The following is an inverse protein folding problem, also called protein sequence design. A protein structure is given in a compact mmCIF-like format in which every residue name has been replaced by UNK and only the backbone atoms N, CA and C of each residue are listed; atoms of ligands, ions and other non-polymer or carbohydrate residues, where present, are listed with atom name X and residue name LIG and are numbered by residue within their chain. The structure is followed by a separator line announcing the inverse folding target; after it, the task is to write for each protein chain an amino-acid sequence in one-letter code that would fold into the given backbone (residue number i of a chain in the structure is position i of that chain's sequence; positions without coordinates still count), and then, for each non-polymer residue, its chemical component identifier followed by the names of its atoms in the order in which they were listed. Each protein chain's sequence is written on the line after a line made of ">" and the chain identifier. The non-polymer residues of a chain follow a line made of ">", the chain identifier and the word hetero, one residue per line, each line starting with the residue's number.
data_IF_063964767296
#
_entry.id   IF_063964767296
#
_cell.length_a   1.000
_cell.length_b   1.000
_cell.length_c   1.000
_cell.angle_alpha   90.00
_cell.angle_beta   90.00
_cell.angle_gamma   90.00
#
_symmetry.space_group_name_H-M   'P 1'
#
loop_
_entity.id
_entity.type
_entity.pdbx_description
1 polymer ?
#
# COMPACT_ATOMS: atom_id res chain seq x y z
N UNK A 1 -24.72 -20.31 -9.81
CA UNK A 1 -25.05 -19.37 -9.06
C UNK A 1 -26.13 -19.81 -8.02
N UNK A 2 -27.51 -19.96 -8.58
CA UNK A 2 -28.53 -20.40 -7.85
C UNK A 2 -28.03 -21.29 -6.54
N UNK A 3 -27.13 -22.84 -6.60
CA UNK A 3 -27.15 -23.52 -6.18
C UNK A 3 -26.13 -23.19 -4.81
N UNK A 4 -25.26 -22.32 -4.91
CA UNK A 4 -24.65 -21.80 -3.88
C UNK A 4 -25.28 -20.90 -3.07
N UNK A 5 -25.89 -19.81 -3.61
CA UNK A 5 -27.03 -19.23 -2.77
C UNK A 5 -28.38 -19.87 -2.09
N UNK A 6 -28.30 -21.08 -2.22
CA UNK A 6 -29.06 -22.12 -1.50
C UNK A 6 -28.13 -22.85 -0.64
N UNK A 7 -27.07 -23.07 -0.76
CA UNK A 7 -26.17 -23.92 0.37
C UNK A 7 -25.66 -22.86 1.20
N UNK A 8 -25.52 -21.22 1.17
CA UNK A 8 -25.47 -20.26 1.95
C UNK A 8 -26.60 -20.19 3.02
N UNK A 9 -27.86 -19.95 2.22
CA UNK A 9 -28.88 -19.98 2.57
C UNK A 9 -29.53 -21.14 4.65
N UNK A 10 -28.50 -22.25 3.74
CA UNK A 10 -28.72 -23.16 4.81
C UNK A 10 -27.91 -23.23 5.92
N UNK A 11 -26.60 -22.43 6.03
CA UNK A 11 -25.67 -21.94 6.33
C UNK A 11 -25.65 -20.94 7.49
N UNK A 12 -27.30 -20.29 7.14
CA UNK A 12 -27.42 -18.95 7.86
C UNK A 12 -26.72 -17.78 7.38
N UNK A 13 -26.06 -17.95 6.21
CA UNK A 13 -25.07 -17.14 5.70
C UNK A 13 -25.74 -15.92 4.65
N UNK A 14 -25.31 -14.85 4.62
CA UNK A 14 -25.57 -13.54 3.52
C UNK A 14 -25.36 -14.63 1.73
N UNK A 15 -26.56 -14.43 1.43
CA UNK A 15 -26.81 -15.00 -0.10
C UNK A 15 -26.04 -14.22 -0.78
N UNK A 16 -26.23 -13.02 -0.61
CA UNK A 16 -25.38 -11.70 -1.71
C UNK A 16 -24.91 -10.75 -0.25
N UNK A 17 -24.40 -10.20 -1.03
CA UNK A 17 -23.66 -8.44 -0.87
C UNK A 17 -24.66 -7.79 0.29
N UNK A 18 -24.61 -7.18 0.72
CA UNK A 18 -25.69 -5.98 1.27
C UNK A 18 -25.30 -4.83 0.60
N UNK A 19 -26.02 -4.58 -0.34
CA UNK A 19 -25.75 -3.30 -1.37
C UNK A 19 -26.88 -2.23 -0.73
N UNK A 20 -27.61 -2.45 0.21
CA UNK A 20 -28.83 -1.80 0.83
C UNK A 20 -27.70 -1.00 2.00
N UNK A 21 -26.33 -0.95 1.91
CA UNK A 21 -25.57 -0.14 2.76
C UNK A 21 -25.39 1.11 2.73
N UNK A 22 -25.93 2.12 3.68
CA UNK A 22 -24.99 3.81 3.50
C UNK A 22 -24.36 3.68 3.07
N UNK A 23 -23.97 4.45 1.95
CA UNK A 23 -22.49 5.50 1.87
C UNK A 23 -21.58 5.82 3.51
N UNK A 24 -20.55 5.39 3.50
CA UNK A 24 -20.23 6.45 4.82
C UNK A 24 -19.97 7.90 4.57
N UNK A 25 -20.48 8.57 5.44
CA UNK A 25 -20.14 9.61 5.55
C UNK A 25 -18.85 10.74 6.09
N UNK A 26 -17.78 9.78 6.36
CA UNK A 26 -16.85 10.24 6.82
C UNK A 26 -15.85 11.17 5.04
N UNK A 27 -15.68 11.63 5.86
CA UNK A 27 -14.23 12.84 4.50
C UNK A 27 -13.31 13.35 5.42
N UNK A 28 -11.81 13.34 4.77
CA UNK A 28 -10.96 13.74 4.82
C UNK A 28 -11.45 15.42 4.95
N UNK A 29 -10.00 15.72 5.47
CA UNK A 29 -10.25 16.92 5.43
C UNK A 29 -10.41 18.22 4.41
N UNK A 30 -9.77 17.74 3.47
CA UNK A 30 -10.42 18.17 2.05
C UNK A 30 -11.33 17.61 1.25
N UNK A 31 -12.18 17.40 1.66
CA UNK A 31 -13.72 16.63 1.46
C UNK A 31 -13.75 15.71 0.76
N UNK A 32 -12.49 14.89 1.11
CA UNK A 32 -12.78 13.82 -0.37
C UNK A 32 -13.16 12.32 0.36
N UNK A 33 -14.03 11.99 0.04
CA UNK A 33 -14.48 10.49 0.28
C UNK A 33 -13.16 8.77 0.61
N UNK A 34 -12.53 8.72 -0.49
CA UNK A 34 -11.56 8.10 -0.10
C UNK A 34 -10.30 8.32 -1.12
N UNK A 35 -9.15 7.92 -0.77
CA UNK A 35 -7.57 8.36 -1.44
C UNK A 35 -7.25 6.97 -1.87
N UNK A 36 -6.30 7.26 -3.06
CA UNK A 36 -5.20 6.31 -3.66
C UNK A 36 -4.18 6.02 -3.42
N UNK A 37 -4.05 4.52 -2.86
CA UNK A 37 -2.89 4.57 -2.69
C UNK A 37 -2.32 3.65 -3.87
N UNK A 38 -0.79 3.29 -4.07
CA UNK A 38 -0.10 2.08 -4.79
C UNK A 38 1.10 2.35 -4.20
N UNK A 39 1.01 1.00 -4.11
CA UNK A 39 1.86 0.38 -2.92
C UNK A 39 3.19 -0.19 -3.57
N UNK A 40 4.31 -0.19 -2.71
CA UNK A 40 5.35 -1.29 -3.21
C UNK A 40 6.20 -0.26 -4.67
N UNK A 41 6.27 1.19 -4.09
CA UNK A 41 6.96 2.07 -4.52
C UNK A 41 8.10 1.95 -4.29
N UNK A 42 9.04 1.37 -4.65
CA UNK A 42 10.30 0.81 -4.46
C UNK A 42 11.65 1.99 -4.50
N UNK A 43 10.94 3.27 -4.75
CA UNK A 43 12.41 4.20 -5.31
C UNK A 43 11.81 5.06 -6.08
N UNK A 44 12.52 5.95 -6.54
CA UNK A 44 12.62 7.42 -7.80
C UNK A 44 12.11 7.17 -8.47
N UNK A 45 12.67 6.14 -9.49
CA UNK A 45 12.43 5.49 -11.02
C UNK A 45 10.99 4.99 -11.08
N UNK A 46 10.59 3.90 -9.94
CA UNK A 46 9.31 3.48 -9.79
C UNK A 46 8.25 4.75 -9.44
N UNK A 47 8.26 5.71 -8.72
CA UNK A 47 7.57 6.68 -8.42
C UNK A 47 7.69 7.39 -9.66
N UNK A 48 8.23 7.76 -10.42
CA UNK A 48 7.99 8.32 -11.73
C UNK A 48 6.96 7.69 -12.71
N UNK A 49 7.47 6.74 -12.62
CA UNK A 49 6.50 6.05 -13.48
C UNK A 49 4.82 5.76 -13.53
N UNK A 50 4.50 5.73 -11.76
CA UNK A 50 3.45 5.67 -11.28
C UNK A 50 2.88 7.35 -11.28
N UNK A 51 3.47 8.56 -11.35
CA UNK A 51 3.13 9.77 -11.88
C UNK A 51 2.63 10.05 -12.80
N UNK A 52 3.48 9.47 -14.03
CA UNK A 52 3.54 8.98 -15.42
C UNK A 52 2.10 8.56 -16.15
N UNK A 53 1.99 7.09 -15.37
CA UNK A 53 0.67 6.55 -15.40
C UNK A 53 -0.61 6.86 -15.25
N UNK A 54 -0.34 7.84 -13.93
CA UNK A 54 -1.56 8.36 -13.08
C UNK A 54 -1.41 9.71 -14.03
N UNK A 55 -1.11 10.20 -14.72
CA UNK A 55 -1.44 11.18 -15.46
C UNK A 55 -2.01 10.80 -16.88
N UNK A 56 -1.56 9.98 -17.66
CA UNK A 56 -1.83 9.09 -18.59
C UNK A 56 -3.41 8.89 -18.35
N UNK A 57 -3.77 8.08 -17.46
CA UNK A 57 -4.91 7.57 -16.86
C UNK A 57 -6.11 8.64 -16.95
N UNK A 58 -5.85 9.68 -15.78
CA UNK A 58 -6.29 11.03 -15.37
C UNK A 58 -7.10 10.42 -13.97
N UNK A 59 -6.05 9.33 -13.41
CA UNK A 59 -6.28 9.21 -11.59
C UNK A 59 -5.52 9.48 -10.61
N UNK A 60 -5.93 10.43 -9.83
CA UNK A 60 -5.31 10.79 -8.55
C UNK A 60 -4.99 9.86 -8.25
N UNK A 61 -3.47 10.03 -7.67
CA UNK A 61 -2.85 9.29 -6.47
C UNK A 61 -2.81 10.33 -5.67
N UNK A 62 -2.83 9.88 -4.19
CA UNK A 62 -2.97 10.63 -3.05
C UNK A 62 -1.55 10.02 -1.97
N UNK A 63 -1.02 8.96 -2.35
CA UNK A 63 0.08 8.35 -1.38
C UNK A 63 0.74 7.37 -2.16
N UNK A 64 2.31 7.02 -2.06
CA UNK A 64 2.80 6.18 -2.44
C UNK A 64 3.35 5.55 -0.96
N UNK A 65 3.41 4.23 -1.15
CA UNK A 65 3.98 3.44 -0.08
C UNK A 65 5.42 2.82 -0.67
N UNK A 66 6.34 2.30 0.06
CA UNK A 66 7.74 1.60 0.35
C UNK A 66 7.55 0.36 0.75
N UNK A 67 7.70 -0.61 0.30
CA UNK A 67 7.38 -2.11 1.27
C UNK A 67 8.33 -2.87 1.50
N UNK A 68 9.13 -2.74 0.60
CA UNK A 68 10.59 -3.60 0.95
C UNK A 68 11.25 -3.45 2.01
N UNK A 69 10.74 -1.72 2.98
CA UNK A 69 11.94 -1.15 3.63
C UNK A 69 12.86 -0.42 3.50
N UNK A 70 12.82 0.73 3.76
CA UNK A 70 13.07 2.23 3.21
C UNK A 70 14.89 1.67 3.88
N UNK A 71 15.42 0.70 4.81
CA UNK A 71 16.37 0.54 4.66
C UNK A 71 17.17 0.10 3.42
N UNK A 72 16.46 -0.44 2.44
CA UNK A 72 16.89 -0.61 1.10
C UNK A 72 17.40 -0.11 0.33
N UNK A 73 16.68 1.16 0.12
CA UNK A 73 17.42 2.64 -0.20
C UNK A 73 18.13 3.74 0.24
N UNK A 74 19.50 4.17 -0.55
CA UNK A 74 20.14 5.20 0.14
C UNK A 74 19.46 6.44 0.29
N UNK A 75 20.29 6.93 1.05
CA UNK A 75 19.65 9.00 1.55
C UNK A 75 19.43 9.31 0.26
N UNK A 76 19.93 9.31 -0.73
CA UNK A 76 19.62 10.20 -1.93
C UNK A 76 18.16 9.46 -2.44
N UNK A 77 18.22 8.41 -2.70
CA UNK A 77 16.69 7.68 -2.92
C UNK A 77 15.64 8.41 -2.05
N UNK A 78 15.99 8.44 -1.28
CA UNK A 78 15.14 8.66 0.40
C UNK A 78 14.41 10.17 0.08
N UNK A 79 15.41 10.87 -0.27
CA UNK A 79 15.85 12.54 -0.75
C UNK A 79 14.88 12.64 -1.52
N UNK A 80 15.14 12.05 -2.49
CA UNK A 80 14.70 12.02 -4.23
C UNK A 80 12.99 11.48 -4.45
N UNK A 81 13.18 10.62 -3.29
CA UNK A 81 11.27 10.35 -3.17
C UNK A 81 10.32 11.30 -2.53
N UNK A 82 11.00 11.79 -1.41
CA UNK A 82 10.34 12.97 -0.82
C UNK A 82 10.20 14.05 -1.52
N UNK A 83 11.17 14.68 -2.42
CA UNK A 83 10.92 15.80 -3.17
C UNK A 83 9.83 15.26 -4.04
N UNK A 84 10.02 14.35 -4.76
CA UNK A 84 9.01 13.88 -6.09
C UNK A 84 7.36 14.16 -5.20
N UNK A 85 7.09 13.63 -4.03
CA UNK A 85 6.36 13.48 -3.30
C UNK A 85 5.55 15.17 -3.16
N UNK A 86 6.41 15.70 -2.62
CA UNK A 86 6.11 17.04 -1.98
C UNK A 86 5.85 17.71 -3.51
N UNK A 87 6.58 17.60 -4.74
CA UNK A 87 6.18 18.26 -6.11
C UNK A 87 4.73 17.63 -6.75
N UNK A 88 4.69 16.51 -6.10
CA UNK A 88 3.15 16.08 -6.70
C UNK A 88 1.91 16.35 -6.06
N UNK A 89 2.59 16.68 -4.67
CA UNK A 89 1.47 16.56 -3.68
C UNK A 89 1.20 15.66 -3.32
N UNK A 90 1.97 14.62 -3.18
CA UNK A 90 1.53 12.85 -2.38
C UNK A 90 1.96 12.65 -1.72
N UNK A 91 1.88 11.87 -0.42
CA UNK A 91 2.16 11.68 0.80
C UNK A 91 3.21 10.48 0.51
N UNK A 92 4.52 10.52 0.74
CA UNK A 92 5.45 9.04 0.65
C UNK A 92 5.70 8.66 2.38
N UNK A 93 4.84 7.18 1.77
CA UNK A 93 4.98 6.36 3.23
C UNK A 93 6.32 5.20 3.39
N UNK A 94 7.09 5.64 4.12
CA UNK A 94 8.11 4.42 4.07
C UNK A 94 8.34 3.64 5.44
N UNK A 95 8.36 2.74 4.88
CA UNK A 95 8.00 1.54 5.94
C UNK A 95 9.97 1.25 6.67
N UNK A 96 9.64 1.45 7.58
CA UNK A 96 11.02 1.15 8.30
C UNK A 96 10.84 -0.08 8.67
N UNK A 97 11.94 -0.85 8.69
CA UNK A 97 12.66 -2.15 8.87
C UNK A 97 13.64 -2.87 8.13
N UNK A 98 14.19 -3.53 8.39
CA UNK A 98 14.91 -4.48 7.61
C UNK A 98 13.93 -5.82 7.20
N UNK A 99 13.53 -6.06 5.58
CA UNK A 99 13.13 -6.92 5.06
C UNK A 99 13.74 -7.44 4.13
N UNK A 100 15.20 -7.39 4.76
CA UNK A 100 16.08 -8.44 4.02
C UNK A 100 16.39 -9.96 4.64
N UNK A 101 15.04 -10.17 4.81
CA UNK A 101 15.32 -11.87 4.99
C UNK A 101 15.73 -12.89 4.43
N UNK A 102 16.49 -12.23 3.03
CA UNK A 102 17.05 -12.89 2.28
C UNK A 102 18.39 -12.90 2.63
N UNK A 103 18.96 -11.70 3.42
CA UNK A 103 20.36 -11.30 3.74
C UNK A 103 21.03 -12.67 4.37
N UNK A 104 22.28 -12.84 4.24
CA UNK A 104 23.46 -14.36 5.23
C UNK A 104 24.07 -13.42 5.99
N UNK A 105 23.31 -12.02 6.96
CA UNK A 105 23.97 -11.98 8.23
C UNK A 105 23.34 -12.56 9.31
N UNK A 106 24.27 -12.40 10.34
CA UNK A 106 24.09 -13.73 11.52
C UNK A 106 22.25 -13.06 12.19
N UNK A 107 22.26 -11.84 11.56
CA UNK A 107 20.60 -11.30 11.95
C UNK A 107 19.07 -12.24 11.56
N UNK A 108 19.81 -12.42 9.96
CA UNK A 108 18.78 -13.35 9.28
C UNK A 108 18.92 -14.63 10.01
N UNK A 109 20.06 -15.27 10.47
CA UNK A 109 20.22 -16.69 10.71
C UNK A 109 19.25 -17.06 12.01
N UNK A 110 19.47 -15.76 12.91
CA UNK A 110 19.32 -15.76 14.04
C UNK A 110 17.52 -16.45 14.74
N UNK A 111 16.82 -16.95 15.69
CA UNK A 111 16.12 -17.06 15.84
C UNK A 111 15.17 -16.18 16.27
N UNK A 112 15.65 -14.71 16.95
CA UNK A 112 15.29 -13.66 17.26
C UNK A 112 15.31 -12.81 15.95
N UNK A 113 15.99 -12.99 14.88
CA UNK A 113 15.92 -12.43 13.45
C UNK A 113 15.17 -12.27 12.99
N UNK A 114 14.52 -13.64 12.90
CA UNK A 114 13.68 -14.65 11.94
C UNK A 114 12.14 -13.79 12.20
N UNK A 115 12.05 -14.03 13.78
CA UNK A 115 11.02 -12.59 14.13
C UNK A 115 10.58 -11.49 13.73
N UNK A 116 12.02 -10.53 13.89
CA UNK A 116 11.77 -9.27 13.51
C UNK A 116 11.55 -8.99 11.80
N UNK A 117 12.25 -9.65 11.03
CA UNK A 117 12.24 -9.38 9.75
C UNK A 117 10.75 -10.06 9.11
N UNK A 118 10.05 -10.76 9.84
CA UNK A 118 8.61 -11.15 9.50
C UNK A 118 7.55 -10.61 9.77
N UNK A 119 7.42 -9.40 10.67
CA UNK A 119 6.36 -8.92 11.33
C UNK A 119 5.39 -8.07 9.92
#
# INVERSE_FOLDING_TARGET
>A
MKKTQQFLAKLKLPVQDNHALEPSKKRFPDGGQYRFEIPSVEGPRVFRAVIEAAKEHKVPVHRVSQGSGVLLLGRRDVEEMARIGAGERIEVCLFVGPRATFETGAQAASSAGKVIGLQ
#
